data_IF_371381435169
#
_entry.id   IF_371381435169
#
_cell.length_a   1.000
_cell.length_b   1.000
_cell.length_c   1.000
_cell.angle_alpha   90.00
_cell.angle_beta   90.00
_cell.angle_gamma   90.00
#
_symmetry.space_group_name_H-M   'P 1'
#
loop_
_entity.id
_entity.type
_entity.pdbx_description
1 polymer ?
#
# COMPACT_ATOMS: atom_id res chain seq x y z
N UNK A 1 -4.39 2.55 19.43
CA UNK A 1 -5.23 2.23 18.10
C UNK A 1 -5.17 0.96 18.46
N UNK A 2 -4.21 0.68 17.08
CA UNK A 2 -3.93 -0.87 16.73
C UNK A 2 -3.98 -1.99 17.76
N UNK A 3 -3.53 -1.97 18.53
CA UNK A 3 -3.62 -2.99 19.60
C UNK A 3 -5.14 -2.94 20.21
N UNK A 4 -5.90 -1.70 20.25
CA UNK A 4 -7.35 -2.03 20.80
C UNK A 4 -7.92 -2.54 19.28
N UNK A 5 -8.04 -2.32 18.13
CA UNK A 5 -8.74 -3.13 17.35
C UNK A 5 -8.61 -4.57 17.43
N UNK A 6 -7.67 -5.20 17.92
CA UNK A 6 -6.64 -6.64 17.91
C UNK A 6 -7.92 -7.35 18.86
N UNK A 7 -8.58 -6.85 20.01
CA UNK A 7 -9.83 -7.55 20.63
C UNK A 7 -10.87 -7.81 19.36
N UNK A 8 -10.99 -7.15 18.29
CA UNK A 8 -12.07 -7.48 17.43
C UNK A 8 -11.36 -8.67 16.15
N UNK A 9 -10.37 -8.39 15.88
CA UNK A 9 -10.01 -8.56 14.91
C UNK A 9 -8.71 -9.85 15.36
N UNK A 10 -9.02 -10.69 14.29
CA UNK A 10 -8.24 -11.95 14.39
C UNK A 10 -6.63 -11.92 13.33
N UNK A 11 -7.28 -11.31 12.48
CA UNK A 11 -6.45 -11.33 11.50
C UNK A 11 -5.14 -10.08 10.92
N UNK A 12 -3.46 -10.23 10.15
CA UNK A 12 -2.68 -9.63 10.81
C UNK A 12 -3.41 -8.43 10.02
N UNK A 13 -2.58 -6.85 10.48
CA UNK A 13 -3.08 -5.21 10.23
C UNK A 13 -1.82 -5.54 9.27
N UNK A 14 -2.34 -4.28 8.79
CA UNK A 14 -1.56 -3.01 7.86
C UNK A 14 -1.45 -1.88 8.23
N UNK A 15 0.17 -1.74 8.21
CA UNK A 15 -0.21 0.12 9.31
C UNK A 15 0.58 0.88 8.54
N UNK A 16 0.39 1.95 7.70
CA UNK A 16 1.42 3.03 7.07
C UNK A 16 1.78 3.70 8.33
N UNK A 17 3.10 3.94 8.45
CA UNK A 17 3.89 5.07 9.14
C UNK A 17 4.01 6.56 8.83
N UNK A 18 3.16 7.13 8.81
CA UNK A 18 3.12 8.95 8.44
C UNK A 18 3.73 9.28 9.90
N UNK A 19 4.87 8.93 10.03
CA UNK A 19 5.30 9.67 11.26
C UNK A 19 7.09 10.43 10.72
N UNK A 20 8.04 10.60 11.83
CA UNK A 20 9.41 11.70 11.64
C UNK A 20 10.32 10.02 12.01
N UNK A 21 11.06 10.25 11.04
CA UNK A 21 12.28 9.30 11.56
C UNK A 21 12.17 8.79 13.00
N UNK A 22 12.51 10.11 13.84
CA UNK A 22 12.47 9.20 15.44
C UNK A 22 11.44 8.79 15.95
N UNK A 23 10.54 8.91 15.44
CA UNK A 23 8.84 8.28 15.91
C UNK A 23 8.92 6.43 15.37
N UNK A 24 9.61 6.52 14.04
CA UNK A 24 9.63 5.37 13.24
C UNK A 24 10.35 4.33 14.01
N UNK A 25 11.38 5.14 14.49
CA UNK A 25 12.67 3.65 14.87
C UNK A 25 12.78 3.54 16.66
N UNK A 26 12.04 4.90 17.31
CA UNK A 26 11.64 4.37 18.45
C UNK A 26 10.82 3.60 18.81
N UNK A 27 9.33 3.75 18.22
CA UNK A 27 8.41 2.88 18.33
C UNK A 27 7.82 1.89 17.34
N UNK A 28 8.99 1.24 16.52
CA UNK A 28 9.27 0.24 15.64
C UNK A 28 8.57 -1.00 15.70
N UNK A 29 8.77 -1.71 17.34
CA UNK A 29 8.68 -2.63 17.58
C UNK A 29 7.33 -2.73 18.26
N UNK A 30 7.08 -1.52 18.80
CA UNK A 30 5.77 -1.42 18.91
C UNK A 30 4.74 -1.77 17.89
N UNK A 31 4.39 -0.99 16.85
CA UNK A 31 3.89 -1.13 16.19
C UNK A 31 3.93 -2.09 15.43
N UNK A 32 5.07 -2.90 15.05
CA UNK A 32 5.83 -4.69 14.29
C UNK A 32 4.93 -5.65 15.41
N UNK A 33 5.03 -5.41 16.35
CA UNK A 33 3.73 -6.31 17.53
C UNK A 33 2.43 -6.20 17.24
N UNK A 34 1.74 -4.61 17.49
CA UNK A 34 0.79 -4.55 17.15
C UNK A 34 0.01 -5.32 15.76
N UNK A 35 0.68 -5.06 14.87
CA UNK A 35 0.14 -5.37 13.52
C UNK A 35 0.13 -6.92 13.27
N UNK A 36 0.94 -7.73 14.57
CA UNK A 36 0.95 -9.11 13.89
C UNK A 36 -0.48 -9.86 14.38
N UNK A 37 -1.26 -10.95 13.34
CA UNK A 37 -2.29 -11.77 13.66
C UNK A 37 -2.02 -12.46 15.13
N UNK A 38 -3.19 -12.61 15.32
CA UNK A 38 -3.28 -13.61 16.70
C UNK A 38 -2.75 -14.57 17.01
N UNK A 39 -2.57 -15.49 15.89
CA UNK A 39 -1.82 -16.35 15.65
C UNK A 39 -0.43 -16.64 15.29
N UNK A 40 0.27 -15.18 15.32
CA UNK A 40 1.42 -15.04 14.84
C UNK A 40 1.98 -14.44 13.55
N UNK A 41 1.41 -14.36 12.50
CA UNK A 41 1.17 -14.39 11.20
C UNK A 41 1.74 -12.55 11.38
N UNK A 42 3.02 -12.52 10.95
CA UNK A 42 3.49 -11.17 10.12
C UNK A 42 2.29 -10.43 9.92
N UNK A 43 2.16 -8.99 10.62
CA UNK A 43 1.22 -7.92 9.89
C UNK A 43 2.35 -7.00 9.27
N UNK A 44 1.76 -6.08 7.83
CA UNK A 44 2.78 -5.39 7.30
C UNK A 44 2.95 -4.03 7.87
N UNK A 45 4.42 -3.37 8.14
CA UNK A 45 4.25 -1.89 8.45
C UNK A 45 5.24 -1.42 7.44
N UNK A 46 4.76 -0.50 6.95
CA UNK A 46 4.51 0.45 5.66
C UNK A 46 5.67 1.71 6.35
N UNK A 47 6.83 1.73 5.95
CA UNK A 47 7.72 3.41 6.30
C UNK A 47 7.70 4.25 4.82
N UNK A 48 7.42 5.34 5.16
CA UNK A 48 7.83 6.04 4.28
C UNK A 48 9.31 6.43 3.95
N UNK A 49 9.76 6.78 2.98
CA UNK A 49 10.96 6.51 1.78
C UNK A 49 11.56 8.09 2.45
N UNK A 50 10.81 8.63 2.52
CA UNK A 50 11.18 10.14 2.77
C UNK A 50 10.99 10.66 4.14
N UNK A 51 10.30 9.75 4.55
CA UNK A 51 10.73 10.31 6.20
C UNK A 51 11.94 9.19 6.71
N UNK A 52 12.43 8.22 5.94
CA UNK A 52 13.56 7.74 6.80
C UNK A 52 14.56 7.57 5.98
N UNK A 53 15.54 8.30 6.81
CA UNK A 53 17.04 8.40 6.33
C UNK A 53 18.27 7.31 6.14
N UNK A 54 17.75 6.51 7.16
CA UNK A 54 18.37 4.89 6.89
C UNK A 54 17.10 4.16 6.69
N UNK A 55 16.25 4.02 5.44
CA UNK A 55 15.26 3.38 5.19
C UNK A 55 15.88 1.69 4.92
N UNK A 56 17.04 1.41 4.75
CA UNK A 56 17.26 -0.16 4.49
C UNK A 56 17.46 -0.93 6.35
N UNK A 57 17.77 0.31 6.85
CA UNK A 57 17.49 -0.18 8.22
C UNK A 57 16.55 -0.21 9.05
N UNK A 58 15.33 0.21 9.05
CA UNK A 58 13.91 0.56 9.06
C UNK A 58 13.85 -0.82 8.65
N UNK A 59 13.98 -0.95 7.15
CA UNK A 59 13.11 -2.25 6.37
C UNK A 59 14.02 -3.59 7.16
N UNK A 60 15.17 -3.70 7.26
CA UNK A 60 15.86 -4.96 7.98
C UNK A 60 15.12 -5.45 9.47
N UNK A 61 14.71 -4.25 10.07
CA UNK A 61 14.50 -4.38 11.59
C UNK A 61 12.78 -5.00 11.82
N UNK A 62 12.04 -4.28 10.98
CA UNK A 62 11.01 -5.06 10.82
C UNK A 62 10.87 -5.68 10.73
N UNK A 63 11.65 -7.03 9.43
CA UNK A 63 11.72 -8.29 9.45
C UNK A 63 12.66 -9.02 10.46
N UNK A 64 13.18 -8.82 11.44
CA UNK A 64 13.84 -8.71 12.40
C UNK A 64 13.25 -9.00 13.58
N UNK A 65 11.76 -8.23 13.58
CA UNK A 65 11.06 -8.01 14.61
C UNK A 65 10.01 -9.48 14.35
N UNK A 66 9.61 -9.66 13.00
CA UNK A 66 8.79 -10.83 12.43
C UNK A 66 7.65 -10.11 11.51
N UNK A 67 7.82 -8.57 11.52
CA UNK A 67 6.49 -8.08 10.58
C UNK A 67 7.23 -8.17 9.15
N UNK A 68 6.13 -7.98 8.50
CA UNK A 68 6.37 -7.59 6.42
C UNK A 68 6.70 -6.25 6.50
N UNK A 69 7.95 -6.12 5.59
CA UNK A 69 8.56 -4.84 5.48
C UNK A 69 7.85 -4.60 4.28
N UNK A 70 7.45 -2.87 4.21
CA UNK A 70 6.67 -2.30 3.17
C UNK A 70 7.49 -0.97 3.09
N UNK A 71 7.18 -0.51 1.81
CA UNK A 71 8.34 1.17 1.71
C UNK A 71 6.86 1.84 0.97
N UNK A 72 6.80 3.23 1.65
CA UNK A 72 5.72 3.96 0.78
C UNK A 72 6.54 4.82 -0.50
N UNK A 73 6.14 5.05 -1.17
CA UNK A 73 5.87 6.75 -2.13
C UNK A 73 5.38 7.34 -2.13
N UNK A 74 5.18 9.07 -1.76
CA UNK A 74 4.66 9.84 -2.03
C UNK A 74 4.66 10.61 -3.44
N UNK A 75 3.71 11.16 -4.18
CA UNK A 75 3.53 11.46 -5.59
C UNK A 75 4.40 11.86 -6.38
N UNK A 76 5.69 12.92 -5.49
CA UNK A 76 6.92 13.00 -6.14
C UNK A 76 8.11 12.28 -5.68
N UNK A 77 8.31 11.68 -5.24
CA UNK A 77 8.80 10.56 -5.11
C UNK A 77 9.39 9.39 -6.00
N UNK A 78 10.53 9.65 -6.67
CA UNK A 78 10.86 8.67 -8.26
C UNK A 78 10.90 7.09 -7.36
N UNK A 79 10.82 6.09 -8.41
CA UNK A 79 11.18 4.47 -7.95
C UNK A 79 12.42 4.60 -7.61
N UNK A 80 13.60 5.12 -8.51
CA UNK A 80 14.70 4.91 -8.26
C UNK A 80 15.02 5.16 -6.96
N UNK A 81 14.55 5.86 -6.32
CA UNK A 81 14.76 6.19 -4.52
C UNK A 81 14.74 4.79 -3.89
N UNK A 82 14.38 3.88 -4.30
CA UNK A 82 14.18 2.36 -3.75
C UNK A 82 14.33 1.39 -4.20
N UNK A 83 15.19 1.47 -5.69
CA UNK A 83 15.50 0.67 -6.41
C UNK A 83 16.54 -0.46 -6.03
N UNK A 84 17.30 -0.05 -5.12
CA UNK A 84 18.56 -0.73 -4.77
C UNK A 84 18.25 -1.39 -3.72
N UNK A 85 16.53 -1.30 -2.72
CA UNK A 85 16.21 -2.38 -1.79
C UNK A 85 14.71 -2.80 -2.00
N UNK A 86 14.93 -3.29 -3.21
CA UNK A 86 13.40 -4.00 -3.31
C UNK A 86 13.08 -5.20 -2.92
N UNK A 87 14.27 -5.88 -2.94
CA UNK A 87 14.68 -7.33 -2.11
C UNK A 87 14.61 -7.37 -0.46
N UNK A 88 13.95 -6.24 -0.08
CA UNK A 88 13.83 -5.75 1.33
C UNK A 88 12.23 -5.90 1.55
N UNK A 89 12.00 -5.73 0.56
CA UNK A 89 10.45 -5.66 0.47
C UNK A 89 9.13 -6.46 0.36
N UNK A 90 8.58 -6.88 0.93
CA UNK A 90 7.11 -7.77 0.59
C UNK A 90 5.94 -6.49 -0.06
N UNK A 91 5.77 -5.75 -0.29
CA UNK A 91 5.01 -4.63 -0.34
C UNK A 91 5.72 -3.49 -1.34
N UNK A 92 5.31 -2.75 -1.54
CA UNK A 92 5.49 -1.18 -2.35
C UNK A 92 3.82 -0.25 -2.72
N UNK A 93 3.95 0.57 -1.93
CA UNK A 93 2.78 1.24 -1.55
C UNK A 93 3.17 2.71 -2.39
N UNK A 94 2.15 3.07 -3.96
CA UNK A 94 2.50 4.03 -4.41
C UNK A 94 1.08 4.87 -3.63
N UNK A 95 1.21 6.23 -3.24
CA UNK A 95 0.18 7.41 -2.83
C UNK A 95 -0.15 8.27 -4.26
N UNK A 96 -0.85 7.74 -4.61
CA UNK A 96 -2.11 8.19 -5.66
C UNK A 96 -2.86 9.45 -4.83
N UNK A 97 -2.25 9.97 -4.05
CA UNK A 97 -2.29 11.35 -3.12
C UNK A 97 -1.84 11.82 -2.57
N UNK A 98 -1.71 13.01 -1.99
CA UNK A 98 -0.31 13.40 -1.04
C UNK A 98 -1.35 13.02 0.29
N UNK A 99 -0.48 11.96 1.21
CA UNK A 99 -1.10 12.02 2.51
C UNK A 99 -0.74 12.87 3.42
N UNK A 100 -1.92 11.93 4.31
CA UNK A 100 -2.15 13.33 5.41
C UNK A 100 -3.65 13.09 5.35
N UNK A 101 -4.74 13.69 4.32
CA UNK A 101 -5.65 14.41 4.28
C UNK A 101 -6.78 13.10 3.75
N UNK A 102 -7.92 12.81 4.52
CA UNK A 102 -9.03 12.11 3.47
C UNK A 102 -9.61 12.89 2.73
N UNK A 103 -10.02 12.21 1.37
CA UNK A 103 -11.03 12.59 -0.01
C UNK A 103 -10.53 13.33 -0.82
N UNK A 104 -9.21 13.19 -0.82
CA UNK A 104 -8.70 14.13 -1.92
C UNK A 104 -8.65 13.25 -3.15
N UNK A 105 -8.39 14.04 -4.57
CA UNK A 105 -8.59 13.87 -5.54
C UNK A 105 -7.82 13.12 -6.49
N UNK A 106 -7.46 11.61 -7.20
CA UNK A 106 -6.76 10.46 -7.26
C UNK A 106 -5.77 11.52 -8.28
N UNK A 107 -4.45 11.13 -8.68
CA UNK A 107 -3.53 11.90 -9.21
C UNK A 107 -3.22 10.70 -10.36
N UNK A 108 -3.48 11.44 -11.70
CA UNK A 108 -3.48 10.35 -12.98
C UNK A 108 -2.15 9.76 -12.98
N UNK A 109 -0.95 10.64 -13.00
CA UNK A 109 0.21 10.46 -13.38
C UNK A 109 1.12 9.38 -12.47
N UNK A 110 0.33 9.17 -11.38
CA UNK A 110 0.86 8.07 -10.60
C UNK A 110 0.98 6.55 -11.30
N UNK A 111 -0.11 6.60 -12.16
CA UNK A 111 -0.31 4.70 -13.27
C UNK A 111 1.43 4.70 -13.93
N UNK A 112 2.15 5.51 -13.98
CA UNK A 112 3.50 5.45 -14.87
C UNK A 112 4.55 4.91 -13.50
N UNK A 113 4.22 5.44 -12.63
CA UNK A 113 5.29 5.08 -11.44
C UNK A 113 4.86 3.42 -11.23
N UNK A 114 3.58 3.07 -10.87
CA UNK A 114 3.04 1.67 -10.67
C UNK A 114 3.29 0.67 -12.09
N UNK A 115 3.18 1.24 -13.41
CA UNK A 115 4.04 0.44 -14.61
C UNK A 115 5.00 0.44 -14.41
N UNK A 116 6.37 0.94 -13.97
CA UNK A 116 7.73 1.22 -13.82
C UNK A 116 7.99 0.26 -12.94
N UNK A 117 7.35 -0.13 -11.41
CA UNK A 117 7.15 -0.73 -10.45
C UNK A 117 7.05 -2.09 -10.81
N UNK A 118 6.04 -2.24 -11.64
CA UNK A 118 5.39 -3.67 -12.13
C UNK A 118 6.70 -4.12 -13.53
N UNK A 119 7.22 -3.09 -14.19
CA UNK A 119 7.86 -3.69 -15.00
C UNK A 119 9.38 -4.47 -14.47
N UNK A 120 9.96 -3.34 -12.86
CA UNK A 120 10.94 -3.80 -13.01
C UNK A 120 10.70 -5.50 -11.94
N UNK A 121 9.75 -5.30 -11.29
CA UNK A 121 9.15 -6.67 -10.81
C UNK A 121 9.23 -7.72 -11.62
N UNK A 122 9.07 -7.67 -12.89
CA UNK A 122 9.11 -8.81 -13.57
C UNK A 122 10.63 -8.79 -14.65
N UNK A 123 11.39 -7.85 -14.80
CA UNK A 123 12.69 -8.13 -14.98
C UNK A 123 13.76 -8.23 -14.37
N UNK A 124 13.25 -8.30 -12.95
CA UNK A 124 13.91 -8.75 -11.70
C UNK A 124 13.37 -10.41 -11.35
N UNK A 125 12.30 -10.77 -11.72
CA UNK A 125 11.67 -11.88 -11.13
C UNK A 125 11.78 -11.96 -9.75
N UNK A 126 11.29 -10.72 -9.45
CA UNK A 126 10.80 -10.87 -8.15
C UNK A 126 9.55 -10.80 -7.42
N UNK A 127 9.27 -10.39 -5.85
CA UNK A 127 7.48 -11.32 -5.68
C UNK A 127 7.60 -10.22 -4.79
N UNK A 128 6.88 -9.42 -4.76
CA UNK A 128 6.28 -8.37 -4.00
C UNK A 128 4.70 -8.01 -4.50
N UNK A 129 4.02 -7.29 -3.61
CA UNK A 129 2.49 -6.46 -4.10
C UNK A 129 2.78 -5.26 -4.41
N UNK A 130 2.20 -4.72 -5.31
CA UNK A 130 2.11 -2.99 -5.23
C UNK A 130 0.83 -2.65 -4.79
N UNK A 131 0.91 -1.97 -4.22
CA UNK A 131 -0.57 -1.27 -3.18
C UNK A 131 -0.82 -0.25 -3.70
N UNK A 132 -2.04 0.37 -3.64
CA UNK A 132 -2.17 2.24 -4.26
C UNK A 132 -3.19 2.55 -2.92
N UNK A 133 -2.97 3.66 -2.78
CA UNK A 133 -3.40 4.67 -1.61
C UNK A 133 -3.79 5.87 -2.35
N UNK A 134 -5.21 6.10 -2.07
CA UNK A 134 -5.84 7.69 -2.07
C UNK A 134 -6.68 7.72 -3.71
N UNK A 135 -8.25 8.26 -2.64
CA UNK A 135 -9.10 8.08 -4.22
C UNK A 135 -9.50 6.95 -5.16
N UNK A 136 -9.22 5.43 -4.58
CA UNK A 136 -9.83 4.70 -5.26
C UNK A 136 -10.93 4.37 -5.03
N UNK A 137 -11.77 3.77 -5.99
CA UNK A 137 -13.23 3.83 -5.89
C UNK A 137 -13.63 2.30 -6.92
N UNK A 138 -14.61 2.11 -6.71
CA UNK A 138 -15.25 0.91 -7.89
C UNK A 138 -15.38 1.54 -8.97
N UNK A 139 -14.52 2.66 -9.66
CA UNK A 139 -14.61 3.24 -11.38
C UNK A 139 -12.94 2.89 -11.71
N UNK A 140 -13.05 3.79 -12.90
CA UNK A 140 -11.85 4.29 -13.54
C UNK A 140 -10.71 3.79 -12.90
N UNK A 141 -10.61 4.57 -11.14
CA UNK A 141 -9.35 5.02 -10.74
C UNK A 141 -8.61 3.19 -10.27
N UNK A 142 -9.83 3.00 -9.59
CA UNK A 142 -9.41 1.22 -9.69
C UNK A 142 -8.91 0.23 -10.89
N UNK A 143 -9.68 0.74 -11.59
CA UNK A 143 -9.29 -0.20 -13.31
C UNK A 143 -8.07 0.30 -13.72
N UNK A 144 -7.56 1.70 -13.77
CA UNK A 144 -6.30 1.87 -14.38
C UNK A 144 -5.31 1.51 -13.57
N UNK A 145 -5.00 1.64 -12.11
CA UNK A 145 -4.00 1.08 -10.91
C UNK A 145 -4.48 -0.35 -11.71
N UNK A 146 -5.29 -1.24 -11.57
CA UNK A 146 -4.87 -2.60 -11.67
C UNK A 146 -4.71 -3.04 -13.05
N UNK A 147 -4.98 -2.22 -14.04
CA UNK A 147 -3.65 -2.26 -15.16
C UNK A 147 -3.10 -1.95 -15.42
N UNK A 148 -1.93 -0.69 -15.16
CA UNK A 148 -0.75 -0.62 -14.37
C UNK A 148 -0.29 -1.50 -14.14
N UNK A 149 -0.99 -2.46 -13.04
CA UNK A 149 0.07 -3.72 -12.56
C UNK A 149 -0.32 -3.70 -11.01
N UNK A 150 -0.99 -2.72 -10.09
CA UNK A 150 -1.35 -2.76 -8.82
C UNK A 150 -2.28 -3.98 -8.75
N UNK A 151 -2.09 -4.44 -7.53
CA UNK A 151 -2.47 -6.02 -7.01
C UNK A 151 -3.22 -5.45 -5.60
N UNK A 152 -2.91 -4.76 -5.16
CA UNK A 152 -3.41 -4.44 -3.51
C UNK A 152 -3.68 -3.01 -3.72
N UNK A 153 -5.09 -2.55 -2.68
CA UNK A 153 -5.74 -1.15 -3.12
C UNK A 153 -6.44 -1.33 -1.73
N UNK A 154 -6.43 0.27 -1.54
CA UNK A 154 -6.94 0.63 0.02
C UNK A 154 -7.54 1.60 -0.55
N UNK A 155 -8.79 1.70 -0.48
CA UNK A 155 -10.13 2.44 -0.57
C UNK A 155 -11.01 2.71 1.25
N UNK A 156 -10.95 3.94 1.55
CA UNK A 156 -11.69 4.44 2.34
C UNK A 156 -13.04 5.12 1.89
N UNK A 157 -13.00 6.11 1.32
CA UNK A 157 -14.67 6.64 0.86
C UNK A 157 -15.26 6.17 0.01
N UNK A 158 -14.03 5.39 -1.25
CA UNK A 158 -14.47 4.54 -2.19
C UNK A 158 -15.90 3.26 -1.40
N UNK A 159 -15.11 2.49 -0.68
CA UNK A 159 -15.93 1.76 0.01
C UNK A 159 -16.87 1.65 1.15
N UNK A 160 -17.03 2.83 2.00
CA UNK A 160 -18.12 3.32 2.67
C UNK A 160 -19.30 4.21 1.79
N UNK A 161 -18.87 4.40 0.47
CA UNK A 161 -20.03 4.99 0.01
C UNK A 161 -21.11 4.04 -0.59
N UNK A 162 -21.12 2.41 -0.31
CA UNK A 162 -22.15 1.54 -0.58
C UNK A 162 -23.23 1.37 0.78
N UNK A 163 -23.89 0.82 0.56
CA UNK A 163 -24.98 0.75 1.45
C UNK A 163 -24.35 -0.52 2.90
N UNK A 164 -23.52 -1.33 2.48
CA UNK A 164 -22.92 -2.42 3.00
C UNK A 164 -21.16 -2.58 2.62
N UNK A 165 -20.37 -3.06 3.53
CA UNK A 165 -18.69 -2.76 3.35
C UNK A 165 -18.82 -4.19 2.58
N UNK A 166 -19.17 -5.20 2.65
CA UNK A 166 -19.38 -6.14 1.62
C UNK A 166 -19.64 -6.21 0.19
N UNK A 167 -20.56 -5.02 -0.01
CA UNK A 167 -20.35 -4.72 -1.17
C UNK A 167 -19.87 -4.37 -2.09
N UNK A 168 -19.56 -3.30 -1.54
CA UNK A 168 -18.18 -1.91 -1.80
C UNK A 168 -16.78 -2.91 -2.05
N UNK A 169 -16.61 -3.85 -0.94
CA UNK A 169 -15.61 -4.88 -1.30
C UNK A 169 -16.07 -5.59 -2.84
N UNK A 170 -16.88 -5.81 -2.68
CA UNK A 170 -16.68 -6.88 -4.13
C UNK A 170 -17.25 -6.36 -5.73
N UNK A 171 -17.56 -5.38 -5.45
CA UNK A 171 -17.82 -4.07 -6.91
C UNK A 171 -16.03 -3.81 -7.03
N UNK A 172 -15.14 -3.29 -5.44
CA UNK A 172 -13.82 -2.84 -6.12
C UNK A 172 -13.47 -4.44 -6.81
N UNK A 173 -13.08 -5.66 -6.19
CA UNK A 173 -12.82 -6.57 -6.39
C UNK A 173 -12.99 -6.83 -8.07
N UNK A 174 -14.62 -6.55 -8.25
CA UNK A 174 -14.72 -6.78 -9.28
C UNK A 174 -14.29 -5.99 -10.69
N UNK A 175 -14.14 -4.84 -10.53
CA UNK A 175 -13.43 -3.79 -11.45
C UNK A 175 -12.34 -4.04 -11.44
N UNK A 176 -11.38 -3.90 -10.71
CA UNK A 176 -9.70 -4.62 -10.40
C UNK A 176 -9.83 -5.54 -11.43
N UNK A 177 -10.35 -7.15 -11.34
CA UNK A 177 -10.29 -8.13 -12.02
C UNK A 177 -10.93 -8.09 -13.34
N UNK A 178 -11.59 -6.88 -13.48
CA UNK A 178 -12.24 -7.04 -15.17
C UNK A 178 -11.13 -6.33 -15.57
N UNK A 179 -10.65 -5.08 -15.03
CA UNK A 179 -9.11 -4.34 -15.81
C UNK A 179 -8.07 -5.18 -15.88
N UNK A 180 -7.38 -6.20 -15.00
CA UNK A 180 -6.65 -7.20 -15.07
C UNK A 180 -6.71 -7.83 -16.44
N UNK A 181 -8.14 -8.22 -17.09
CA UNK A 181 -8.71 -9.28 -17.68
C UNK A 181 -8.62 -8.09 -19.19
N UNK A 182 -8.18 -7.28 -19.07
CA UNK A 182 -8.04 -6.40 -20.17
C UNK A 182 -9.63 -5.07 -20.77
N UNK A 183 -10.50 -5.41 -19.41
CA UNK A 183 -11.86 -4.07 -19.19
C UNK A 183 -11.03 -3.21 -18.71
N UNK A 184 -10.81 -2.34 -19.08
CA UNK A 184 -10.36 -0.72 -18.79
C UNK A 184 -10.97 0.13 -18.76
N UNK A 185 -11.63 0.60 -17.72
CA UNK A 185 -12.54 2.03 -17.22
C UNK A 185 -11.60 3.35 -18.20
N UNK A 186 -12.13 4.03 -18.55
CA UNK A 186 -11.52 5.67 -19.05
C UNK A 186 -12.08 6.56 -18.16
N UNK A 187 -11.10 7.39 -18.01
CA UNK A 187 -11.81 8.94 -16.75
C UNK A 187 -13.17 9.05 -17.91
N UNK A 188 -14.27 9.66 -17.48
CA UNK A 188 -15.12 10.83 -17.52
C UNK A 188 -14.21 11.76 -18.34
N UNK A 189 -14.75 12.56 -19.29
CA UNK A 189 -14.46 13.73 -19.93
C UNK A 189 -15.55 14.77 -19.77
#
# INVERSE_FOLDING_TARGET
MIAACRKYCNVPFETQLMVSQYNCETMLESYVNATKGSNGEPGVVIAHAEANIHLHRVLGRIRDLGGSPSVALNPHTPFEMIENIMDMVDHVLVMTVNPGFVGQAYIPTMLNKIRKIRNFIIEKNLNFDIEVDGGIKANWTISQCADAGANCFIAGSGMFAYPTLKEGCDDLRKVAKEAQNGKVLSEPQ
#
